data_IF_126536210997
#
_entry.id   IF_126536210997
#
_cell.length_a   1.000
_cell.length_b   1.000
_cell.length_c   1.000
_cell.angle_alpha   90.00
_cell.angle_beta   90.00
_cell.angle_gamma   90.00
#
_symmetry.space_group_name_H-M   'P 1'
#
loop_
_entity.id
_entity.type
_entity.pdbx_description
1 polymer ?
#
# COMPACT_ATOMS: atom_id res chain seq x y z
N UNK A 1 65.35 -14.22 -8.36
CA UNK A 1 64.12 -13.18 -7.79
C UNK A 1 62.98 -13.48 -8.19
N UNK A 2 62.78 -14.91 -8.30
CA UNK A 2 62.21 -15.42 -7.21
C UNK A 2 60.71 -15.44 -6.91
N UNK A 3 59.75 -16.59 -7.54
CA UNK A 3 59.30 -17.84 -7.35
C UNK A 3 58.70 -17.82 -6.12
N UNK A 4 57.41 -18.38 -5.85
CA UNK A 4 56.73 -19.26 -6.32
C UNK A 4 55.13 -18.61 -5.76
N UNK A 5 53.98 -19.60 -6.61
CA UNK A 5 53.04 -20.64 -6.66
C UNK A 5 52.81 -20.61 -5.45
N UNK A 6 50.78 -20.68 -4.77
CA UNK A 6 50.01 -21.90 -5.81
C UNK A 6 49.07 -21.85 -4.66
N UNK A 7 47.80 -22.03 -4.99
CA UNK A 7 47.36 -22.94 -5.69
C UNK A 7 45.85 -22.72 -6.19
N UNK A 8 45.19 -23.49 -7.00
CA UNK A 8 43.85 -23.90 -7.54
C UNK A 8 43.32 -24.85 -7.02
N UNK A 9 41.39 -24.67 -6.00
CA UNK A 9 40.75 -25.92 -6.24
C UNK A 9 39.08 -25.01 -6.93
N UNK A 10 38.70 -26.25 -7.34
CA UNK A 10 37.62 -26.04 -8.30
C UNK A 10 36.53 -26.70 -7.42
N UNK A 11 35.37 -26.80 -8.07
CA UNK A 11 34.18 -27.49 -8.09
C UNK A 11 32.70 -27.35 -6.79
N UNK A 12 31.58 -27.45 -8.35
CA UNK A 12 29.91 -26.87 -7.64
C UNK A 12 29.93 -27.95 -6.78
N UNK A 13 28.44 -27.43 -5.92
CA UNK A 13 27.43 -28.62 -4.75
C UNK A 13 26.29 -28.04 -5.32
N UNK A 14 25.29 -28.46 -6.60
CA UNK A 14 23.71 -28.25 -6.15
C UNK A 14 23.48 -29.35 -5.44
N UNK A 15 22.64 -28.84 -4.59
CA UNK A 15 21.55 -30.30 -3.79
C UNK A 15 21.52 -30.47 -2.75
N UNK A 16 20.63 -30.20 -1.38
CA UNK A 16 20.03 -30.14 -0.32
C UNK A 16 19.16 -29.46 0.42
N UNK A 17 17.58 -29.82 0.10
CA UNK A 17 16.78 -29.32 1.01
C UNK A 17 16.88 -30.10 2.65
N UNK A 18 17.18 -29.27 3.52
CA UNK A 18 17.13 -29.85 4.79
C UNK A 18 16.92 -28.51 5.19
N UNK A 19 16.11 -28.29 5.94
CA UNK A 19 15.18 -27.49 6.76
C UNK A 19 14.99 -27.75 8.05
N UNK A 20 16.78 -27.13 8.60
CA UNK A 20 17.21 -26.92 9.90
C UNK A 20 17.74 -25.72 9.74
N UNK A 21 16.54 -24.73 10.05
CA UNK A 21 16.55 -23.21 10.58
C UNK A 21 17.09 -23.52 12.30
N UNK A 22 18.54 -23.73 12.19
CA UNK A 22 19.43 -23.36 13.78
C UNK A 22 19.41 -21.82 13.66
N UNK A 23 18.20 -21.57 14.56
CA UNK A 23 17.99 -19.94 14.90
C UNK A 23 19.74 -19.44 15.22
N UNK A 24 20.37 -18.86 15.05
CA UNK A 24 21.43 -18.17 15.61
C UNK A 24 21.59 -18.21 16.92
N UNK A 25 22.34 -18.67 17.61
CA UNK A 25 22.32 -18.13 19.23
C UNK A 25 22.67 -16.64 19.43
N UNK A 26 23.20 -16.14 18.53
CA UNK A 26 24.06 -14.74 18.88
C UNK A 26 23.72 -14.52 17.53
N UNK A 27 23.12 -12.97 17.23
CA UNK A 27 23.32 -12.25 16.09
C UNK A 27 25.08 -11.01 15.90
N UNK A 28 25.68 -11.55 14.88
CA UNK A 28 27.21 -10.63 14.96
C UNK A 28 26.49 -9.30 14.48
N UNK A 29 26.68 -8.03 15.31
CA UNK A 29 25.95 -6.82 14.65
C UNK A 29 27.07 -6.08 13.87
N UNK A 30 28.63 -6.22 15.20
CA UNK A 30 30.00 -5.44 14.51
C UNK A 30 30.86 -6.55 14.56
N UNK A 31 31.93 -6.29 14.36
CA UNK A 31 33.29 -7.21 14.47
C UNK A 31 33.47 -7.21 15.80
N UNK A 32 33.25 -6.58 16.55
CA UNK A 32 33.33 -6.74 18.02
C UNK A 32 31.92 -6.73 19.40
N UNK A 33 31.00 -6.82 18.27
CA UNK A 33 29.62 -7.11 19.51
C UNK A 33 28.26 -7.76 18.86
N UNK A 34 27.55 -8.48 19.57
CA UNK A 34 26.68 -9.26 19.22
C UNK A 34 25.32 -9.47 20.14
N UNK A 35 24.65 -9.44 19.72
CA UNK A 35 22.89 -9.55 20.20
C UNK A 35 22.89 -11.03 20.47
N UNK A 36 22.73 -11.35 21.55
CA UNK A 36 22.27 -12.81 21.94
C UNK A 36 20.91 -12.66 21.59
N UNK A 37 20.21 -14.43 21.77
CA UNK A 37 19.00 -14.81 21.89
C UNK A 37 17.63 -14.24 23.09
N UNK A 38 19.18 -13.48 23.91
CA UNK A 38 18.13 -13.12 25.38
C UNK A 38 17.42 -11.47 25.14
N UNK A 39 17.57 -10.85 23.72
CA UNK A 39 18.16 -9.62 23.72
C UNK A 39 19.31 -8.85 24.43
N UNK A 40 19.91 -9.04 24.72
CA UNK A 40 21.36 -8.23 25.59
C UNK A 40 22.39 -8.33 24.36
N UNK A 41 23.47 -7.32 24.68
CA UNK A 41 24.34 -6.75 23.41
C UNK A 41 25.31 -7.37 24.69
N UNK A 42 26.63 -8.16 23.59
CA UNK A 42 27.62 -8.48 24.14
C UNK A 42 29.05 -7.75 23.56
N UNK A 43 29.36 -6.94 24.09
CA UNK A 43 30.86 -6.97 23.21
C UNK A 43 32.02 -6.90 24.01
N UNK A 44 33.06 -6.63 23.02
CA UNK A 44 34.97 -7.20 23.55
C UNK A 44 34.74 -6.48 24.94
N UNK A 45 35.56 -6.79 25.63
CA UNK A 45 35.69 -6.08 26.74
C UNK A 45 36.74 -5.51 26.94
N UNK A 46 37.64 -5.15 26.11
CA UNK A 46 38.92 -4.04 25.15
C UNK A 46 37.79 -3.03 24.91
N UNK A 47 37.03 -3.05 24.26
CA UNK A 47 36.25 -1.48 23.80
C UNK A 47 36.05 -0.87 25.42
N UNK A 48 36.10 -1.76 26.64
CA UNK A 48 35.53 -1.13 27.86
C UNK A 48 36.86 -0.77 28.91
N UNK A 49 37.60 -1.08 28.35
CA UNK A 49 39.32 -0.69 29.30
C UNK A 49 39.86 0.71 28.87
N UNK A 50 39.44 0.98 27.48
CA UNK A 50 39.61 2.80 26.88
C UNK A 50 38.15 3.45 26.37
N UNK A 51 38.40 4.30 26.99
CA UNK A 51 37.55 5.44 26.92
C UNK A 51 37.43 6.00 25.35
N UNK A 52 39.01 5.93 25.16
CA UNK A 52 39.02 6.48 23.49
C UNK A 52 38.96 4.83 22.38
N UNK A 53 39.09 3.84 22.82
CA UNK A 53 38.71 2.59 21.90
C UNK A 53 37.01 2.92 22.04
N UNK A 54 36.39 3.32 23.28
CA UNK A 54 34.92 3.15 23.30
C UNK A 54 34.29 4.15 22.16
N UNK A 55 34.89 5.27 22.41
CA UNK A 55 34.43 6.31 21.80
C UNK A 55 34.84 5.57 20.14
N UNK A 56 35.61 5.84 19.61
CA UNK A 56 36.25 5.65 17.96
C UNK A 56 35.12 4.40 17.69
N UNK A 57 35.05 3.24 18.80
CA UNK A 57 33.73 1.56 17.89
C UNK A 57 32.39 2.85 18.00
N UNK A 58 32.00 3.48 19.10
CA UNK A 58 30.73 4.19 18.65
C UNK A 58 30.88 5.18 17.65
N UNK A 59 31.78 5.70 17.39
CA UNK A 59 31.33 6.82 15.95
C UNK A 59 30.96 5.74 14.87
N UNK A 60 31.84 4.54 14.85
CA UNK A 60 32.19 3.83 13.86
C UNK A 60 30.28 3.19 13.78
N UNK A 61 29.74 3.14 14.28
CA UNK A 61 28.67 2.55 14.61
C UNK A 61 27.57 3.23 14.60
N UNK A 62 27.79 4.59 14.83
CA UNK A 62 27.06 5.89 14.48
C UNK A 62 26.88 6.33 12.65
N UNK A 63 28.18 5.87 12.22
CA UNK A 63 28.05 6.00 10.81
C UNK A 63 27.87 4.80 10.20
N UNK A 64 27.92 3.74 10.52
CA UNK A 64 26.97 2.59 9.47
C UNK A 64 25.59 2.57 9.76
N UNK A 65 25.49 2.93 11.01
CA UNK A 65 23.47 2.88 11.09
C UNK A 65 23.66 4.24 10.15
N UNK A 66 24.10 5.45 9.75
CA UNK A 66 23.70 6.68 8.59
C UNK A 66 23.70 5.71 7.31
N UNK A 67 24.54 5.22 7.59
CA UNK A 67 25.11 4.84 5.82
C UNK A 67 24.02 3.68 5.97
N UNK A 68 23.44 2.43 6.45
CA UNK A 68 22.32 1.72 6.51
C UNK A 68 21.31 2.28 5.83
N UNK A 69 20.84 3.55 7.03
CA UNK A 69 19.56 4.02 6.86
C UNK A 69 19.41 5.00 5.65
N UNK A 70 20.65 5.78 4.88
CA UNK A 70 20.59 6.12 3.48
C UNK A 70 20.36 4.82 2.29
N UNK A 71 21.02 4.01 2.51
CA UNK A 71 20.64 3.02 1.65
C UNK A 71 19.28 2.29 1.79
N UNK A 72 18.56 2.54 2.81
CA UNK A 72 17.22 1.92 2.95
C UNK A 72 16.10 3.40 1.92
N UNK A 73 17.04 4.18 2.63
CA UNK A 73 16.03 5.18 1.50
C UNK A 73 15.88 5.37 0.08
N UNK A 74 17.43 5.41 -0.28
CA UNK A 74 17.33 5.16 -1.75
C UNK A 74 16.55 3.96 -1.96
N UNK A 75 16.66 2.83 -1.26
CA UNK A 75 16.17 1.93 -2.30
C UNK A 75 14.39 2.14 -1.60
N UNK A 76 14.19 2.22 -1.32
CA UNK A 76 12.80 2.85 -1.12
C UNK A 76 11.56 3.83 -1.64
N UNK A 77 12.84 4.81 -2.45
CA UNK A 77 12.81 6.00 -3.72
C UNK A 77 12.90 5.19 -4.73
N UNK A 78 13.88 4.29 -5.25
CA UNK A 78 13.86 3.14 -6.41
C UNK A 78 12.66 2.87 -6.10
N UNK A 79 12.14 1.74 -5.53
CA UNK A 79 11.31 1.11 -5.01
C UNK A 79 10.01 1.56 -5.73
N UNK A 80 9.29 3.08 -4.94
CA UNK A 80 8.53 3.93 -4.93
C UNK A 80 8.70 4.19 -6.48
N UNK A 81 9.65 4.64 -7.09
CA UNK A 81 9.86 4.58 -8.85
C UNK A 81 9.19 4.34 -9.65
N UNK A 82 9.52 2.63 -9.39
CA UNK A 82 9.13 1.32 -9.92
C UNK A 82 7.92 1.12 -9.72
N UNK A 83 7.11 1.34 -8.62
CA UNK A 83 5.65 1.44 -8.46
C UNK A 83 4.93 2.93 -9.10
N UNK A 84 5.63 4.11 -9.53
CA UNK A 84 5.22 4.74 -10.28
C UNK A 84 4.91 4.91 -11.50
N UNK A 85 5.52 3.70 -12.43
CA UNK A 85 5.24 3.10 -13.28
C UNK A 85 3.74 2.71 -13.91
N UNK A 86 3.15 2.61 -12.14
CA UNK A 86 1.55 2.38 -12.95
C UNK A 86 1.32 3.18 -13.50
N UNK A 87 0.50 2.72 -14.73
CA UNK A 87 -0.41 3.17 -15.97
C UNK A 87 -1.24 3.80 -15.64
N UNK A 88 -1.98 3.75 -14.10
CA UNK A 88 -2.81 4.05 -13.85
C UNK A 88 -3.54 5.49 -13.08
N UNK A 89 -2.30 5.85 -12.92
CA UNK A 89 -2.19 7.76 -13.29
C UNK A 89 -2.84 8.20 -14.50
N UNK A 90 -4.18 8.67 -14.71
CA UNK A 90 -4.57 9.16 -16.16
C UNK A 90 -5.05 10.57 -15.50
N UNK A 91 -4.01 11.65 -16.03
CA UNK A 91 -4.50 12.92 -16.05
C UNK A 91 -6.35 13.05 -15.80
N UNK A 92 -6.65 13.87 -14.52
CA UNK A 92 -7.69 14.62 -13.99
C UNK A 92 -8.51 12.84 -13.13
N UNK A 93 -7.82 11.99 -13.07
CA UNK A 93 -8.85 11.01 -11.99
C UNK A 93 -7.98 10.42 -11.01
N UNK A 94 -8.52 10.35 -10.09
CA UNK A 94 -7.59 9.46 -8.74
C UNK A 94 -7.83 8.02 -9.32
N UNK A 95 -6.96 7.50 -9.38
CA UNK A 95 -6.61 6.52 -9.88
C UNK A 95 -5.82 5.52 -8.58
N UNK A 96 -6.16 4.27 -7.96
CA UNK A 96 -5.22 3.27 -7.64
C UNK A 96 -4.79 1.95 -8.70
N UNK A 97 -3.78 1.83 -8.24
CA UNK A 97 -3.54 0.19 -8.69
C UNK A 97 -3.78 -0.41 -8.01
N UNK A 98 -4.76 -1.59 -7.96
CA UNK A 98 -4.94 -3.10 -6.99
C UNK A 98 -4.35 -4.46 -7.69
N UNK A 99 -3.79 -4.87 -6.61
CA UNK A 99 -3.13 -6.10 -7.23
C UNK A 99 -4.10 -7.39 -6.34
N UNK A 100 -3.29 -8.52 -6.78
CA UNK A 100 -3.61 -10.14 -6.05
C UNK A 100 -3.60 -9.94 -4.69
N UNK A 101 -2.45 -9.09 -3.87
CA UNK A 101 -2.64 -9.11 -2.59
C UNK A 101 -3.73 -8.09 -1.99
N UNK A 102 -4.25 -6.82 -2.47
CA UNK A 102 -5.05 -5.73 -2.45
C UNK A 102 -6.12 -6.73 -0.88
N UNK A 103 -6.93 -7.89 -1.29
CA UNK A 103 -7.47 -8.28 -0.73
C UNK A 103 -6.99 -9.36 0.54
N UNK A 104 -7.36 -9.04 1.55
CA UNK A 104 -6.60 -9.55 2.63
C UNK A 104 -7.78 -11.01 3.69
N UNK A 105 -8.73 -10.47 2.71
CA UNK A 105 -10.10 -12.21 3.45
C UNK A 105 -10.76 -12.10 1.93
N UNK A 106 -10.86 -13.28 2.26
CA UNK A 106 -11.65 -13.78 0.73
C UNK A 106 -12.92 -13.24 0.17
N UNK A 107 -13.79 -13.35 -1.15
CA UNK A 107 -13.06 -13.86 -1.98
C UNK A 107 -11.85 -12.98 -2.22
N UNK A 108 -10.58 -13.63 -2.75
CA UNK A 108 -9.27 -12.93 -3.15
C UNK A 108 -9.47 -13.11 -4.38
N UNK A 109 -8.78 -11.82 -5.01
CA UNK A 109 -8.57 -11.18 -6.47
C UNK A 109 -7.60 -12.14 -7.15
N UNK A 110 -7.46 -12.76 -7.90
CA UNK A 110 -6.74 -13.77 -9.05
C UNK A 110 -6.59 -13.19 -10.02
N UNK A 111 -7.02 -12.02 -10.71
CA UNK A 111 -6.80 -11.76 -12.57
C UNK A 111 -5.99 -10.94 -12.78
N UNK A 112 -5.08 -10.59 -11.73
CA UNK A 112 -3.62 -9.38 -12.19
C UNK A 112 -4.34 -8.28 -12.02
N UNK A 113 -3.20 -7.29 -12.21
CA UNK A 113 -3.34 -5.76 -11.57
C UNK A 113 -4.19 -4.93 -12.44
N UNK A 114 -4.87 -4.62 -11.88
CA UNK A 114 -6.11 -3.80 -12.15
C UNK A 114 -6.20 -2.02 -11.63
N UNK A 115 -6.77 -1.32 -12.29
CA UNK A 115 -6.91 -0.08 -12.15
C UNK A 115 -8.46 0.34 -11.43
N UNK A 116 -8.33 1.04 -10.36
CA UNK A 116 -9.72 1.79 -9.19
C UNK A 116 -9.70 3.26 -9.63
N UNK A 117 -10.30 3.78 -10.41
CA UNK A 117 -10.50 5.37 -10.03
C UNK A 117 -11.92 5.50 -9.54
N UNK A 118 -11.81 5.90 -7.97
CA UNK A 118 -12.82 6.36 -7.11
C UNK A 118 -13.17 8.04 -7.75
N UNK A 119 -12.63 8.67 -8.64
CA UNK A 119 -14.07 9.02 -9.63
C UNK A 119 -13.57 9.55 -11.07
N UNK A 120 -14.85 9.43 -11.82
CA UNK A 120 -14.83 10.32 -12.92
C UNK A 120 -15.18 11.86 -12.57
N UNK A 121 -14.31 12.13 -13.31
CA UNK A 121 -14.27 13.91 -13.23
C UNK A 121 -15.92 14.78 -13.22
N UNK A 122 -16.58 13.45 -14.37
CA UNK A 122 -17.79 13.45 -14.81
C UNK A 122 -19.03 13.15 -13.99
N UNK A 123 -18.57 12.79 -12.96
CA UNK A 123 -19.75 11.86 -11.96
C UNK A 123 -19.77 12.12 -10.49
N UNK A 124 -19.63 13.66 -10.47
CA UNK A 124 -20.11 14.72 -9.66
C UNK A 124 -21.50 14.66 -9.61
N UNK A 125 -22.29 13.31 -8.28
CA UNK A 125 -23.70 13.78 -8.55
C UNK A 125 -24.40 14.25 -7.27
N UNK A 126 -25.39 14.37 -7.22
CA UNK A 126 -26.32 14.84 -5.67
C UNK A 126 -27.29 13.93 -5.50
N UNK A 127 -27.37 13.06 -4.69
CA UNK A 127 -28.57 12.21 -4.33
C UNK A 127 -29.37 12.19 -3.10
N UNK A 128 -30.44 12.73 -3.00
CA UNK A 128 -31.30 13.03 -2.17
C UNK A 128 -31.86 11.21 -1.67
N UNK A 129 -31.80 10.80 -0.82
CA UNK A 129 -32.56 9.96 -0.53
C UNK A 129 -33.64 9.73 0.74
N UNK A 130 -34.76 9.37 -0.07
CA UNK A 130 -35.72 10.11 1.26
C UNK A 130 -36.65 8.44 1.63
N UNK A 131 -36.51 8.22 3.35
CA UNK A 131 -37.29 7.06 3.76
C UNK A 131 -38.22 7.37 4.59
N UNK A 132 -39.44 7.38 4.00
CA UNK A 132 -40.70 7.40 5.19
C UNK A 132 -41.51 6.58 5.44
N UNK A 133 -42.35 6.30 6.02
CA UNK A 133 -43.39 5.65 6.32
C UNK A 133 -44.42 5.08 4.60
N UNK A 134 -44.49 6.33 3.95
CA UNK A 134 -45.54 6.47 2.32
C UNK A 134 -43.90 6.33 0.93
N UNK A 135 -43.02 6.86 1.26
CA UNK A 135 -41.91 6.93 0.57
C UNK A 135 -40.87 6.44 1.12
N UNK A 136 -40.00 5.66 -0.28
CA UNK A 136 -38.20 5.29 -0.28
C UNK A 136 -37.66 5.30 -1.58
N UNK A 137 -37.59 6.14 -1.84
CA UNK A 137 -36.92 6.18 -3.48
C UNK A 137 -35.75 7.05 -3.07
N UNK A 138 -34.31 6.94 -3.93
CA UNK A 138 -33.45 7.75 -4.71
C UNK A 138 -33.69 8.76 -5.38
N UNK A 139 -33.59 9.86 -5.33
CA UNK A 139 -33.28 11.17 -6.60
C UNK A 139 -31.70 11.04 -6.69
N UNK A 140 -31.42 11.40 -8.13
CA UNK A 140 -29.82 12.01 -8.30
C UNK A 140 -29.51 12.89 -9.48
N UNK A 141 -29.42 13.77 -9.02
CA UNK A 141 -28.90 14.94 -10.27
C UNK A 141 -27.25 15.06 -10.70
N UNK A 142 -27.11 14.65 -12.04
CA UNK A 142 -25.68 14.58 -12.01
C UNK A 142 -24.95 15.98 -12.69
N UNK A 143 -23.64 16.57 -12.14
CA UNK A 143 -23.04 17.97 -12.94
C UNK A 143 -23.13 18.07 -14.59
N UNK A 144 -23.70 17.16 -15.14
CA UNK A 144 -23.54 16.85 -16.81
C UNK A 144 -25.30 17.13 -16.99
N UNK A 145 -26.25 16.81 -15.85
CA UNK A 145 -27.91 17.24 -16.15
C UNK A 145 -28.37 16.02 -16.37
N UNK A 146 -27.97 14.88 -16.57
CA UNK A 146 -28.36 13.36 -16.39
C UNK A 146 -29.17 13.26 -14.84
N UNK A 147 -30.08 12.83 -14.97
CA UNK A 147 -31.03 12.58 -13.90
C UNK A 147 -31.63 11.36 -14.09
N UNK A 148 -31.58 10.45 -12.46
CA UNK A 148 -32.21 9.92 -12.32
C UNK A 148 -33.13 9.06 -10.94
N UNK A 149 -34.03 8.45 -11.40
CA UNK A 149 -35.07 8.23 -10.45
C UNK A 149 -34.96 7.04 -9.96
N UNK A 150 -34.85 6.33 -8.78
CA UNK A 150 -35.41 5.01 -8.37
C UNK A 150 -36.64 5.30 -6.95
N UNK A 151 -37.77 4.29 -7.28
CA UNK A 151 -38.52 3.92 -6.25
C UNK A 151 -38.01 2.28 -5.76
N UNK A 152 -37.66 2.71 -4.40
CA UNK A 152 -36.55 1.46 -4.26
C UNK A 152 -37.45 0.00 -3.28
N UNK A 153 -38.92 0.94 -3.18
CA UNK A 153 -40.25 -0.24 -3.11
C UNK A 153 -40.72 -1.37 -4.24
N UNK A 154 -40.37 -0.66 -5.47
CA UNK A 154 -40.47 -1.60 -6.90
C UNK A 154 -39.61 -2.04 -7.33
N UNK A 155 -38.23 -1.33 -7.27
CA UNK A 155 -36.80 -1.05 -7.58
C UNK A 155 -35.84 -1.40 -6.82
N UNK A 156 -35.79 -2.34 -5.59
CA UNK A 156 -34.76 -2.64 -4.62
C UNK A 156 -33.24 -2.15 -5.03
N UNK A 157 -33.02 -2.67 -6.21
CA UNK A 157 -31.79 -2.98 -6.94
C UNK A 157 -31.08 -2.02 -8.07
N UNK A 158 -32.01 -0.71 -8.18
CA UNK A 158 -31.87 0.33 -8.87
C UNK A 158 -31.59 0.41 -10.12
N UNK A 159 -32.54 -0.87 -10.59
CA UNK A 159 -31.74 -1.40 -12.10
C UNK A 159 -32.47 -0.51 -13.33
N UNK A 160 -33.51 0.40 -13.00
CA UNK A 160 -34.34 0.18 -14.24
C UNK A 160 -34.27 2.01 -13.63
N UNK A 161 -34.20 3.09 -14.29
CA UNK A 161 -33.99 4.51 -13.88
C UNK A 161 -36.05 5.17 -14.39
N UNK A 162 -36.95 5.76 -13.73
CA UNK A 162 -37.62 5.86 -13.75
C UNK A 162 -38.26 7.08 -13.47
N UNK A 163 -36.74 8.23 -13.92
CA UNK A 163 -37.32 9.95 -14.12
C UNK A 163 -38.37 9.87 -14.78
N UNK A 164 -38.22 9.73 -16.01
CA UNK A 164 -39.09 10.18 -17.07
C UNK A 164 -40.78 9.41 -16.89
N UNK A 165 -41.20 8.38 -15.80
CA UNK A 165 -42.27 8.71 -15.27
C UNK A 165 -42.45 9.22 -14.14
N UNK A 166 -42.11 10.21 -13.74
CA UNK A 166 -42.45 11.25 -12.64
C UNK A 166 -42.89 12.66 -13.36
N UNK A 167 -43.61 12.84 -12.44
CA UNK A 167 -45.04 14.18 -12.67
C UNK A 167 -43.67 15.27 -12.74
N UNK A 168 -44.14 16.43 -13.48
CA UNK A 168 -42.80 17.47 -13.77
C UNK A 168 -43.21 18.40 -12.73
N UNK A 169 -43.92 18.38 -11.61
CA UNK A 169 -44.67 19.35 -10.51
C UNK A 169 -43.09 18.48 -9.39
N UNK A 170 -43.55 17.42 -9.28
CA UNK A 170 -42.69 15.98 -8.56
C UNK A 170 -41.46 16.41 -8.64
N UNK A 171 -40.83 16.30 -9.91
CA UNK A 171 -39.35 16.70 -10.56
C UNK A 171 -38.88 18.31 -10.08
N UNK A 172 -39.33 18.90 -10.18
CA UNK A 172 -38.95 20.48 -10.03
C UNK A 172 -39.10 20.42 -8.34
N UNK A 173 -39.71 19.67 -7.30
CA UNK A 173 -39.44 19.73 -6.17
C UNK A 173 -38.42 18.87 -5.76
N UNK A 174 -37.96 18.21 -5.91
CA UNK A 174 -36.98 17.20 -5.94
C UNK A 174 -35.52 17.96 -6.48
N UNK A 175 -35.68 18.50 -7.61
CA UNK A 175 -34.69 19.12 -7.92
C UNK A 175 -34.20 20.66 -6.61
N UNK A 176 -35.43 21.29 -6.28
CA UNK A 176 -35.36 22.10 -5.64
C UNK A 176 -34.94 21.59 -4.02
N UNK A 177 -35.45 20.53 -3.06
CA UNK A 177 -34.74 19.61 -2.30
C UNK A 177 -33.41 19.71 -2.68
N UNK A 178 -33.44 19.08 -3.82
CA UNK A 178 -31.39 18.98 -3.69
C UNK A 178 -30.62 20.44 -3.87
N UNK A 179 -31.13 21.42 -4.30
CA UNK A 179 -30.62 22.77 -4.05
C UNK A 179 -30.36 23.38 -2.61
N UNK A 180 -31.53 22.98 -2.24
CA UNK A 180 -31.23 23.77 -0.40
C UNK A 180 -29.99 22.30 0.50
N UNK A 181 -29.74 21.32 0.11
CA UNK A 181 -28.88 20.27 0.25
C UNK A 181 -27.61 20.54 0.00
N UNK A 182 -27.29 21.13 -1.07
CA UNK A 182 -26.12 21.60 -1.75
C UNK A 182 -25.36 22.52 -1.04
#
# INVERSE_FOLDING_TARGET
DDDEDKGMEDYSGTGGLTNELTVPSSIKVTHRCFILANDSVQCDMDLYKSLQAWKDHKIHIDHEIETLQSKIKNLREVRGHLKNNDTCSMPGLTCFTHDNQHWQTAPFWTLGPFCACTSANNNTYWCPRTINETHNFLFCEFATGFLEYFDLNTDPYQLINAVNTLDRDVLNQLHVQLMELR
#
